data_IF_177710200485
#
_entry.id   IF_177710200485
#
_cell.length_a   1.000
_cell.length_b   1.000
_cell.length_c   1.000
_cell.angle_alpha   90.00
_cell.angle_beta   90.00
_cell.angle_gamma   90.00
#
_symmetry.space_group_name_H-M   'P 1'
#
loop_
_entity.id
_entity.type
_entity.pdbx_description
1 polymer ?
#
# COMPACT_ATOMS: atom_id res chain seq x y z
N UNK A 1 11.86 -4.17 6.32
CA UNK A 1 12.38 -2.61 5.57
C UNK A 1 13.72 -2.19 6.07
N UNK A 2 14.26 -1.82 5.01
CA UNK A 2 15.60 -1.34 5.10
C UNK A 2 15.71 0.01 4.16
N UNK A 3 15.95 1.12 4.90
CA UNK A 3 16.22 2.53 3.79
C UNK A 3 18.31 2.54 3.69
N UNK A 4 18.59 2.76 2.58
CA UNK A 4 19.51 2.80 2.07
C UNK A 4 19.72 4.11 1.21
N UNK A 5 21.02 4.43 1.60
CA UNK A 5 21.33 5.84 0.98
C UNK A 5 22.31 5.88 -0.67
N UNK A 6 22.92 6.02 -1.32
CA UNK A 6 23.96 6.50 -2.06
C UNK A 6 24.86 7.64 -1.64
N UNK A 7 26.07 6.24 -2.29
CA UNK A 7 27.42 7.16 -1.03
C UNK A 7 27.47 8.50 -2.16
N UNK A 8 26.94 9.50 -3.05
CA UNK A 8 27.65 10.67 -3.75
C UNK A 8 27.48 11.93 -2.61
N UNK A 9 27.04 12.06 -0.90
CA UNK A 9 27.04 13.39 -0.41
C UNK A 9 27.14 12.41 1.16
N UNK A 10 28.37 12.53 1.55
CA UNK A 10 28.62 11.92 2.81
C UNK A 10 27.98 13.03 4.06
N UNK A 11 27.43 14.28 4.02
CA UNK A 11 27.11 15.00 4.98
C UNK A 11 25.85 15.02 5.20
N UNK A 12 24.89 14.75 4.29
CA UNK A 12 23.61 14.78 4.29
C UNK A 12 22.48 13.21 4.63
N UNK A 13 23.05 12.10 4.98
CA UNK A 13 23.03 10.88 5.18
C UNK A 13 21.63 11.17 6.22
N UNK A 14 20.64 10.68 6.87
CA UNK A 14 20.01 10.83 7.85
C UNK A 14 21.12 9.04 8.47
N UNK A 15 20.92 9.03 10.11
CA UNK A 15 21.62 8.23 10.89
C UNK A 15 21.28 6.94 10.78
N UNK A 16 19.60 6.63 10.16
CA UNK A 16 18.64 5.52 10.09
C UNK A 16 19.33 4.61 8.73
N UNK A 17 19.63 5.53 7.82
CA UNK A 17 20.16 4.95 6.32
C UNK A 17 21.28 4.30 6.49
N UNK A 18 21.28 3.04 5.63
CA UNK A 18 22.52 2.42 5.75
C UNK A 18 23.28 2.59 4.37
N UNK A 19 24.52 2.80 4.41
CA UNK A 19 25.23 2.52 3.23
C UNK A 19 25.35 1.38 2.13
N UNK A 20 25.86 1.43 0.86
CA UNK A 20 26.03 0.21 0.15
C UNK A 20 26.78 -0.82 0.87
N UNK A 21 27.86 -0.15 1.26
CA UNK A 21 29.02 -1.61 1.58
C UNK A 21 27.86 -1.93 3.11
N UNK A 22 27.31 -1.11 3.92
CA UNK A 22 26.95 -1.74 5.12
C UNK A 22 25.55 -2.54 4.87
N UNK A 23 25.06 -2.62 3.86
CA UNK A 23 23.88 -3.52 3.02
C UNK A 23 24.42 -5.34 2.73
N UNK A 24 25.85 -4.44 2.09
CA UNK A 24 26.44 -5.99 1.84
C UNK A 24 27.23 -6.54 2.57
N UNK A 25 27.54 -6.49 3.91
CA UNK A 25 28.00 -6.76 5.08
C UNK A 25 26.75 -7.14 5.65
N UNK A 26 25.87 -6.59 5.71
CA UNK A 26 24.17 -7.42 6.29
C UNK A 26 23.83 -8.74 5.69
N UNK A 27 23.99 -8.22 4.40
CA UNK A 27 23.76 -9.44 3.37
C UNK A 27 24.57 -10.48 3.84
N UNK A 28 25.52 -10.34 3.65
CA UNK A 28 26.57 -11.39 4.28
C UNK A 28 26.81 -11.95 5.82
N UNK A 29 26.43 -11.69 6.51
CA UNK A 29 26.11 -11.99 7.45
C UNK A 29 24.61 -12.63 7.70
N UNK A 30 23.79 -12.10 7.20
CA UNK A 30 21.90 -12.78 6.73
C UNK A 30 22.38 -14.15 6.31
N UNK A 31 22.76 -14.26 4.83
CA UNK A 31 23.05 -15.32 4.44
C UNK A 31 24.15 -16.58 5.41
N UNK A 32 24.96 -16.09 5.92
CA UNK A 32 25.72 -16.63 6.87
C UNK A 32 24.55 -17.28 8.18
N UNK A 33 24.41 -16.34 8.46
CA UNK A 33 23.03 -16.84 9.72
C UNK A 33 22.30 -17.60 8.86
N UNK A 34 21.48 -17.76 7.71
CA UNK A 34 20.67 -18.27 7.45
C UNK A 34 21.10 -19.71 6.99
N UNK A 35 22.69 -20.02 6.40
CA UNK A 35 23.25 -21.20 6.38
C UNK A 35 23.15 -21.95 7.58
N UNK A 36 23.72 -21.44 8.85
CA UNK A 36 24.10 -21.85 10.54
C UNK A 36 22.40 -22.41 10.45
N UNK A 37 21.32 -21.89 10.09
CA UNK A 37 20.22 -22.22 10.74
C UNK A 37 19.54 -23.58 10.22
N UNK A 38 20.46 -23.66 9.33
CA UNK A 38 20.05 -25.39 8.82
C UNK A 38 18.81 -25.37 7.60
N UNK A 39 18.57 -24.21 6.96
CA UNK A 39 17.84 -24.58 5.55
C UNK A 39 16.44 -23.68 5.80
N UNK A 40 15.58 -23.46 4.75
CA UNK A 40 14.49 -22.50 4.20
C UNK A 40 12.96 -23.19 4.54
N UNK A 41 12.18 -22.62 5.75
CA UNK A 41 11.26 -23.23 5.50
C UNK A 41 10.44 -22.72 4.37
N UNK A 42 9.53 -23.58 3.44
CA UNK A 42 9.01 -23.43 2.42
C UNK A 42 7.87 -22.77 2.98
N UNK A 43 7.14 -22.96 4.11
CA UNK A 43 6.08 -22.74 4.72
C UNK A 43 6.28 -21.05 4.32
N UNK A 44 5.48 -19.89 4.04
CA UNK A 44 4.62 -18.59 4.87
C UNK A 44 4.95 -18.22 5.76
N UNK A 45 5.72 -17.64 6.27
CA UNK A 45 5.59 -16.68 7.70
C UNK A 45 4.44 -16.67 8.43
N UNK A 46 3.76 -17.23 9.15
CA UNK A 46 2.40 -16.96 9.52
C UNK A 46 2.89 -15.09 9.99
N UNK A 47 2.10 -14.28 9.87
CA UNK A 47 2.02 -12.76 10.79
C UNK A 47 1.32 -12.40 11.51
N UNK A 48 1.92 -11.89 12.63
CA UNK A 48 1.67 -11.60 14.04
C UNK A 48 0.18 -10.37 13.78
N UNK A 49 -0.27 -10.64 14.57
CA UNK A 49 -1.77 -9.88 14.17
C UNK A 49 -1.64 -7.98 14.57
N UNK A 50 -0.05 -8.17 15.35
CA UNK A 50 0.24 -6.43 15.69
C UNK A 50 1.30 -6.48 14.42
N UNK A 51 1.60 -6.57 13.86
CA UNK A 51 2.29 -6.78 12.54
C UNK A 51 1.29 -6.26 11.63
N UNK A 52 0.03 -6.88 11.38
CA UNK A 52 -0.93 -6.31 10.04
C UNK A 52 -1.89 -5.56 10.74
N UNK A 53 -1.79 -4.89 11.77
CA UNK A 53 -2.02 -3.45 12.28
C UNK A 53 -1.36 -2.26 12.04
N UNK A 54 -0.24 -2.49 12.35
CA UNK A 54 0.96 -1.75 11.87
C UNK A 54 0.95 -1.44 10.78
N UNK A 55 1.09 -2.34 9.43
CA UNK A 55 1.16 -2.59 8.46
C UNK A 55 -0.03 -1.77 7.97
N UNK A 56 -1.41 -2.05 8.20
CA UNK A 56 -2.70 -1.48 8.02
C UNK A 56 -2.80 -0.19 8.38
N UNK A 57 -1.92 0.25 9.26
CA UNK A 57 -1.76 2.02 9.73
C UNK A 57 -1.06 2.64 9.02
N UNK A 58 -0.13 2.16 7.75
CA UNK A 58 0.28 2.64 7.06
C UNK A 58 -0.27 2.95 5.66
N UNK A 59 -1.10 1.93 5.39
CA UNK A 59 -1.69 1.93 4.03
C UNK A 59 -2.92 3.19 3.81
N UNK A 60 -2.36 4.00 2.68
CA UNK A 60 -3.03 5.29 2.62
C UNK A 60 -4.83 4.43 1.48
N UNK A 61 -5.45 5.50 2.03
CA UNK A 61 -6.53 5.09 1.32
C UNK A 61 -6.87 6.74 0.41
N UNK A 62 -7.74 6.65 -0.38
CA UNK A 62 -8.32 7.39 -1.61
C UNK A 62 -9.41 8.45 -1.07
N UNK A 63 -8.63 9.52 -1.46
CA UNK A 63 -9.76 10.30 -1.31
C UNK A 63 -10.11 11.33 -2.36
N UNK A 64 -10.87 12.24 -2.64
CA UNK A 64 -11.58 12.78 -3.64
C UNK A 64 -11.29 13.88 -3.70
N UNK A 65 -10.20 14.89 -4.24
CA UNK A 65 -9.57 16.24 -4.12
C UNK A 65 -10.30 17.24 -4.48
N UNK A 66 -11.65 16.62 -5.21
CA UNK A 66 -13.27 17.75 -5.45
C UNK A 66 -14.22 16.89 -5.38
N UNK A 67 -15.15 17.37 -6.35
CA UNK A 67 -16.44 16.99 -6.83
C UNK A 67 -15.88 15.83 -7.84
N UNK A 68 -16.21 14.57 -7.48
CA UNK A 68 -16.43 13.20 -9.00
C UNK A 68 -17.69 13.05 -9.21
N UNK A 69 -18.18 13.16 -10.50
CA UNK A 69 -19.44 12.47 -10.83
C UNK A 69 -19.24 11.14 -11.04
N UNK A 70 -20.21 10.71 -10.48
CA UNK A 70 -20.91 9.65 -10.70
C UNK A 70 -21.02 8.97 -12.12
N UNK A 71 -20.11 7.74 -12.79
CA UNK A 71 -20.06 7.69 -14.26
C UNK A 71 -18.59 7.81 -14.38
N UNK A 72 -17.72 8.28 -13.55
CA UNK A 72 -16.13 8.83 -14.05
C UNK A 72 -15.80 7.36 -14.03
N UNK A 73 -15.12 7.08 -14.89
CA UNK A 73 -14.12 6.18 -15.21
C UNK A 73 -12.61 6.36 -14.59
N UNK A 74 -11.74 5.70 -13.78
CA UNK A 74 -10.90 5.98 -13.40
C UNK A 74 -9.54 5.55 -13.99
N UNK A 75 -8.91 5.78 -14.54
CA UNK A 75 -7.46 5.44 -15.22
C UNK A 75 -6.28 6.04 -14.61
N UNK A 76 -5.39 4.99 -14.88
CA UNK A 76 -3.58 5.79 -14.27
C UNK A 76 -3.40 7.37 -15.02
N UNK A 77 -4.15 8.02 -16.14
CA UNK A 77 -3.94 9.08 -16.80
C UNK A 77 -4.85 9.89 -15.34
N UNK A 78 -5.82 9.68 -15.44
CA UNK A 78 -6.29 10.68 -14.59
C UNK A 78 -6.61 10.66 -13.06
N UNK A 79 -6.54 9.92 -12.27
CA UNK A 79 -6.46 9.57 -11.17
C UNK A 79 -6.13 10.81 -10.15
N UNK A 80 -4.59 10.91 -10.62
CA UNK A 80 -4.67 11.84 -9.56
C UNK A 80 -4.72 13.72 -10.22
N UNK A 81 -5.84 13.29 -11.04
CA UNK A 81 -6.93 15.09 -11.17
C UNK A 81 -7.89 15.01 -10.16
N UNK A 82 -8.20 13.69 -9.95
CA UNK A 82 -9.78 13.22 -9.16
C UNK A 82 -9.37 13.35 -7.62
N UNK A 83 -8.46 12.24 -7.32
CA UNK A 83 -8.04 11.81 -6.10
C UNK A 83 -6.45 12.24 -5.64
N UNK A 84 -6.51 11.83 -3.94
CA UNK A 84 -5.18 12.00 -3.50
C UNK A 84 -4.71 10.85 -2.53
N UNK A 85 -3.69 10.68 -2.04
CA UNK A 85 -3.73 9.19 -0.82
C UNK A 85 -3.78 10.18 0.27
N UNK A 86 -4.14 9.88 1.46
CA UNK A 86 -3.98 10.08 2.88
C UNK A 86 -4.36 8.76 3.73
N UNK A 87 -3.63 8.97 5.10
CA UNK A 87 -3.90 8.29 5.93
C UNK A 87 -4.69 8.83 7.08
N UNK A 88 -5.73 8.26 7.82
CA UNK A 88 -5.71 5.94 8.04
C UNK A 88 -6.69 6.09 6.34
N UNK A 89 -6.28 4.64 6.58
CA UNK A 89 -6.88 3.86 5.36
C UNK A 89 -8.29 3.36 6.27
N UNK A 90 -9.52 4.06 5.99
CA UNK A 90 -10.70 3.52 6.69
C UNK A 90 -11.37 2.38 6.34
N UNK A 91 -12.31 1.67 7.11
CA UNK A 91 -12.47 0.23 6.78
C UNK A 91 -13.32 0.08 5.51
N UNK A 92 -13.32 -0.73 4.75
CA UNK A 92 -13.68 -0.63 3.38
C UNK A 92 -13.44 0.40 2.51
N UNK A 93 -12.60 1.21 2.84
CA UNK A 93 -11.98 1.93 2.02
C UNK A 93 -11.01 1.43 0.48
N UNK A 94 -10.97 2.03 -0.55
CA UNK A 94 -9.93 1.68 -1.15
C UNK A 94 -8.44 2.33 -1.26
N UNK A 95 -7.61 1.54 -1.87
CA UNK A 95 -6.24 1.92 -1.54
C UNK A 95 -6.15 1.98 -3.37
N UNK A 96 -4.92 2.80 -3.78
CA UNK A 96 -4.59 2.87 -5.09
C UNK A 96 -4.57 1.70 -5.93
N UNK A 97 -4.00 0.55 -5.32
CA UNK A 97 -3.62 -0.99 -5.59
C UNK A 97 -4.98 -1.34 -6.17
N UNK A 98 -6.28 -0.97 -6.10
CA UNK A 98 -7.34 -1.41 -6.30
C UNK A 98 -8.21 -0.45 -7.51
N UNK A 99 -7.32 0.78 -7.85
CA UNK A 99 -7.71 1.55 -9.09
C UNK A 99 -7.18 1.46 -10.59
N UNK A 100 -6.54 0.48 -11.27
CA UNK A 100 -5.77 0.37 -11.92
C UNK A 100 -6.49 -0.44 -13.08
N UNK A 101 -7.81 -0.58 -12.85
CA UNK A 101 -8.51 -1.83 -13.85
C UNK A 101 -9.89 -0.95 -14.56
N UNK A 102 -9.25 0.40 -14.54
CA UNK A 102 -11.06 0.91 -15.36
C UNK A 102 -11.77 0.72 -14.21
N UNK A 103 -11.65 1.29 -12.86
CA UNK A 103 -12.73 1.26 -11.80
C UNK A 103 -13.88 2.27 -12.16
N UNK A 104 -15.03 2.32 -12.18
CA UNK A 104 -16.48 3.64 -12.45
C UNK A 104 -16.94 3.87 -11.25
N UNK A 105 -17.05 5.29 -10.78
CA UNK A 105 -16.94 5.66 -9.61
C UNK A 105 -19.34 5.74 -9.55
N UNK A 106 -19.48 5.03 -9.05
CA UNK A 106 -20.89 4.52 -9.17
C UNK A 106 -21.79 6.07 -8.74
N UNK A 107 -21.56 6.61 -7.01
CA UNK A 107 -22.48 7.98 -7.02
C UNK A 107 -21.27 8.89 -7.09
N UNK A 108 -21.66 10.26 -7.00
CA UNK A 108 -21.73 11.56 -6.88
C UNK A 108 -20.40 11.20 -5.67
N UNK A 109 -19.20 12.08 -5.64
CA UNK A 109 -18.18 12.49 -4.44
C UNK A 109 -18.00 13.65 -4.43
N UNK A 110 -18.12 13.79 -3.13
CA UNK A 110 -17.82 15.64 -2.24
C UNK A 110 -16.16 15.49 -2.20
N UNK A 111 -15.67 16.54 -2.29
CA UNK A 111 -14.33 16.77 -1.84
C UNK A 111 -14.07 16.08 -0.23
N UNK A 112 -12.71 15.57 -0.58
CA UNK A 112 -12.43 15.00 0.97
C UNK A 112 -13.46 13.78 1.29
N UNK A 113 -14.44 12.96 0.61
CA UNK A 113 -15.03 12.12 0.52
C UNK A 113 -13.79 10.81 0.17
N UNK A 114 -13.90 9.90 1.31
CA UNK A 114 -13.45 8.99 1.13
C UNK A 114 -13.60 7.75 -0.03
N UNK A 115 -13.07 7.21 -0.99
CA UNK A 115 -13.62 6.37 -1.70
C UNK A 115 -13.93 5.06 -1.53
N UNK A 116 -15.10 4.47 -1.46
CA UNK A 116 -15.23 3.09 -0.39
C UNK A 116 -15.11 2.06 -1.75
N UNK A 117 -14.97 0.70 -1.22
CA UNK A 117 -15.37 -0.77 -2.21
C UNK A 117 -16.75 -0.26 -2.82
N UNK A 118 -18.35 0.05 -2.19
CA UNK A 118 -19.07 -0.17 -2.68
C UNK A 118 -19.50 1.30 -3.86
N UNK A 119 -18.69 2.41 -3.80
CA UNK A 119 -18.92 3.15 -4.84
C UNK A 119 -18.18 2.88 -5.90
N UNK A 120 -17.51 1.85 -5.82
CA UNK A 120 -17.29 1.56 -7.59
C UNK A 120 -17.80 0.82 -7.93
N UNK A 121 -17.79 0.28 -9.24
CA UNK A 121 -18.21 -0.43 -10.35
C UNK A 121 -16.77 -1.05 -10.51
N UNK A 122 -16.12 -2.43 -10.99
CA UNK A 122 -14.63 -2.66 -11.25
C UNK A 122 -14.63 -4.15 -10.32
N UNK A 123 -13.38 -4.73 -10.99
CA UNK A 123 -12.86 -6.19 -10.66
C UNK A 123 -12.65 -6.86 -9.34
N UNK A 124 -12.71 -5.44 -8.67
CA UNK A 124 -12.69 -5.35 -6.54
C UNK A 124 -14.00 -5.79 -6.70
N UNK A 125 -14.96 -4.92 -6.51
CA UNK A 125 -15.86 -4.67 -6.19
C UNK A 125 -17.39 -6.00 -6.90
N UNK A 126 -17.02 -6.58 -7.71
CA UNK A 126 -17.44 -7.50 -8.49
C UNK A 126 -17.35 -8.61 -7.94
N UNK A 127 -16.17 -8.78 -7.80
CA UNK A 127 -15.74 -10.26 -7.30
C UNK A 127 -15.54 -10.45 -5.39
N UNK A 128 -16.49 -11.03 -5.20
CA UNK A 128 -17.53 -10.93 -3.61
C UNK A 128 -15.48 -11.23 -2.64
N UNK A 129 -15.03 -12.21 -3.09
CA UNK A 129 -13.44 -12.87 -2.44
C UNK A 129 -12.68 -11.29 -2.10
N UNK A 130 -13.22 -10.63 -2.69
CA UNK A 130 -11.79 -8.95 -3.50
C UNK A 130 -12.27 -8.68 -2.71
N UNK A 131 -13.71 -8.37 -2.35
CA UNK A 131 -14.94 -7.12 -1.84
C UNK A 131 -14.59 -7.28 -0.58
N UNK A 132 -14.87 -8.75 -0.09
CA UNK A 132 -14.72 -9.05 1.26
C UNK A 132 -13.54 -8.83 2.07
N UNK A 133 -12.36 -8.95 1.13
CA UNK A 133 -11.09 -8.76 2.06
C UNK A 133 -10.87 -7.29 2.07
N UNK A 134 -11.41 -5.84 1.41
CA UNK A 134 -11.42 -4.75 1.04
C UNK A 134 -12.36 -4.38 2.30
N UNK A 135 -13.21 -4.89 3.00
CA UNK A 135 -14.53 -4.84 3.41
C UNK A 135 -14.15 -4.68 5.02
N UNK A 136 -12.95 -5.87 5.40
CA UNK A 136 -12.27 -6.77 6.46
C UNK A 136 -10.76 -5.63 6.64
N UNK A 137 -10.47 -4.75 5.69
CA UNK A 137 -9.24 -3.95 5.49
C UNK A 137 -9.85 -2.93 6.32
N UNK A 138 -8.67 -2.14 6.82
CA UNK A 138 -8.37 -1.18 7.27
C UNK A 138 -8.51 -0.35 8.98
N UNK A 139 -8.70 0.54 9.04
CA UNK A 139 -9.21 1.29 10.53
C UNK A 139 -10.76 1.59 11.10
#
# INVERSE_FOLDING_TARGET
ERHVDIDWDEEDSPVYNSKPRDIDEWFKAFHKAREMCGGIKTERRQIPSGETKYLDALVRGVYAKGEVAAGTTITSRNLNDHFYLAIPLLKGQLSCRELFNGEQVKNNLVKDAPLMIDDVNGVYAEDESLKEKVRNRGL
#
